data_IF_513190648084
#
_entry.id   IF_513190648084
#
_cell.length_a   1.000
_cell.length_b   1.000
_cell.length_c   1.000
_cell.angle_alpha   90.00
_cell.angle_beta   90.00
_cell.angle_gamma   90.00
#
_symmetry.space_group_name_H-M   'P 1'
#
loop_
_entity.id
_entity.type
_entity.pdbx_description
1 polymer ?
#
# COMPACT_ATOMS: atom_id res chain seq x y z
N UNK A 1 3.23 -15.10 14.06
CA UNK A 1 2.07 -14.46 15.33
C UNK A 1 1.84 -12.82 14.17
N UNK A 2 0.50 -12.19 14.78
CA UNK A 2 -0.13 -11.52 14.10
C UNK A 2 0.59 -10.71 14.25
N UNK A 3 1.61 -9.34 14.06
CA UNK A 3 2.40 -8.03 14.30
C UNK A 3 1.09 -6.53 14.68
N UNK A 4 1.26 -6.24 15.35
CA UNK A 4 0.59 -4.89 15.25
C UNK A 4 1.13 -4.01 14.99
N UNK A 5 0.69 -3.41 13.54
CA UNK A 5 1.18 -1.78 13.12
C UNK A 5 0.47 -0.61 13.54
N UNK A 6 0.76 0.49 14.50
CA UNK A 6 -0.52 1.60 14.07
C UNK A 6 -0.16 2.47 13.62
N UNK A 7 -1.31 2.80 13.09
CA UNK A 7 -1.65 3.79 11.54
C UNK A 7 -1.60 5.62 12.69
N UNK A 8 -1.39 6.33 12.23
CA UNK A 8 -1.80 7.89 12.41
C UNK A 8 -3.56 7.65 11.95
N UNK A 9 -4.60 8.86 12.32
CA UNK A 9 -5.83 8.70 11.59
C UNK A 9 -5.80 9.26 10.13
N UNK A 10 -4.55 10.05 9.70
CA UNK A 10 -4.42 10.69 8.01
C UNK A 10 -3.66 9.58 7.54
N UNK A 11 -3.04 8.21 8.31
CA UNK A 11 -2.52 7.20 7.51
C UNK A 11 -3.56 5.88 7.24
N UNK A 12 -4.62 5.85 8.23
CA UNK A 12 -5.53 4.99 8.56
C UNK A 12 -6.62 5.55 6.74
N UNK A 13 -7.26 6.59 7.06
CA UNK A 13 -8.04 7.31 6.06
C UNK A 13 -7.38 7.40 4.52
N UNK A 14 -5.89 7.70 4.57
CA UNK A 14 -5.46 7.29 3.34
C UNK A 14 -5.79 6.06 2.61
N UNK A 15 -5.05 4.83 3.43
CA UNK A 15 -5.45 3.57 3.34
C UNK A 15 -6.84 3.14 2.81
N UNK A 16 -7.78 4.13 3.53
CA UNK A 16 -9.04 3.39 3.41
C UNK A 16 -9.72 3.85 1.84
N UNK A 17 -9.49 5.23 1.70
CA UNK A 17 -9.46 5.71 0.25
C UNK A 17 -9.21 5.39 -0.75
N UNK A 18 -7.73 4.73 -0.78
CA UNK A 18 -7.27 3.93 -1.45
C UNK A 18 -7.40 2.84 -1.74
N UNK A 19 -7.93 1.82 -0.67
CA UNK A 19 -8.79 0.49 -0.73
C UNK A 19 -10.16 0.58 -1.68
N UNK A 20 -10.86 1.57 -1.29
CA UNK A 20 -12.39 1.78 -1.70
C UNK A 20 -11.81 2.17 -2.99
N UNK A 21 -11.21 2.51 -3.84
CA UNK A 21 -10.79 3.05 -5.63
C UNK A 21 -10.13 1.80 -5.68
N UNK A 22 -9.08 0.88 -4.94
CA UNK A 22 -8.79 -0.17 -5.75
C UNK A 22 -9.82 -1.51 -5.70
N UNK A 23 -10.36 -1.51 -4.57
CA UNK A 23 -11.75 -2.28 -5.14
C UNK A 23 -13.07 -2.01 -5.78
N UNK A 24 -13.04 -0.89 -6.32
CA UNK A 24 -14.36 -0.64 -7.13
C UNK A 24 -13.37 -1.14 -8.72
N UNK A 25 -12.17 -1.01 -9.12
CA UNK A 25 -12.00 -1.15 -10.29
C UNK A 25 -11.29 -2.62 -9.90
N UNK A 26 -10.84 -3.66 -9.34
CA UNK A 26 -11.58 -5.17 -9.28
C UNK A 26 -13.27 -5.60 -9.44
N UNK A 27 -14.00 -5.02 -8.69
CA UNK A 27 -14.94 -5.41 -9.02
C UNK A 27 -15.22 -4.78 -10.50
N UNK A 28 -15.38 -3.75 -11.10
CA UNK A 28 -15.23 -3.33 -12.23
C UNK A 28 -14.51 -4.69 -13.18
N UNK A 29 -13.49 -5.22 -12.79
CA UNK A 29 -12.73 -6.26 -13.60
C UNK A 29 -13.76 -7.31 -13.00
N UNK A 30 -14.47 -7.83 -12.51
CA UNK A 30 -15.50 -8.72 -12.33
C UNK A 30 -14.15 -9.46 -10.99
N UNK A 31 -13.26 -8.77 -10.59
CA UNK A 31 -12.71 -9.61 -9.56
C UNK A 31 -13.31 -9.70 -8.38
N UNK A 32 -12.95 -10.31 -6.73
CA UNK A 32 -13.27 -10.17 -5.77
C UNK A 32 -12.45 -9.01 -5.09
N UNK A 33 -12.80 -8.03 -4.34
CA UNK A 33 -12.37 -7.32 -3.71
C UNK A 33 -11.63 -7.84 -2.71
N UNK A 34 -10.27 -7.03 -2.08
CA UNK A 34 -9.28 -7.13 -1.48
C UNK A 34 -9.97 -6.53 0.19
N UNK A 35 -9.67 -7.17 0.99
CA UNK A 35 -9.69 -6.56 2.89
C UNK A 35 -8.49 -5.62 2.83
N UNK A 36 -8.70 -4.74 3.22
CA UNK A 36 -7.27 -3.85 4.28
C UNK A 36 -6.45 -4.21 4.32
N UNK A 37 -6.19 -5.33 5.25
CA UNK A 37 -4.88 -6.08 5.72
C UNK A 37 -4.35 -6.55 4.31
N UNK A 38 -5.26 -6.73 3.60
CA UNK A 38 -4.35 -7.68 1.88
C UNK A 38 -4.02 -6.65 1.10
N UNK A 39 -4.83 -5.42 0.62
CA UNK A 39 -4.15 -4.47 0.18
C UNK A 39 -2.76 -3.70 0.96
N UNK A 40 -2.84 -3.51 2.09
CA UNK A 40 -1.62 -3.49 2.86
C UNK A 40 -0.27 -4.19 2.90
N UNK A 41 -0.71 -5.58 2.70
CA UNK A 41 0.27 -6.44 2.63
C UNK A 41 0.96 -6.66 1.12
N UNK A 42 0.14 -5.96 -0.28
CA UNK A 42 0.71 -5.89 -1.57
C UNK A 42 1.47 -4.37 -1.67
N UNK A 43 0.79 -3.42 -0.86
CA UNK A 43 2.16 -2.39 -0.66
C UNK A 43 3.15 -2.21 -0.55
N UNK A 44 3.57 -3.25 0.75
CA UNK A 44 4.45 -3.46 1.62
C UNK A 44 5.60 -4.28 0.62
N UNK A 45 5.02 -5.40 0.00
CA UNK A 45 5.56 -6.47 -0.99
C UNK A 45 6.51 -4.99 -2.03
N UNK A 46 5.49 -4.30 -3.06
CA UNK A 46 5.83 -3.99 -3.94
C UNK A 46 6.77 -2.54 -3.79
N UNK A 47 6.83 -2.34 -2.46
CA UNK A 47 8.00 -0.96 -1.95
C UNK A 47 8.72 -2.22 -1.04
N UNK A 48 8.70 -2.32 -0.31
CA UNK A 48 9.70 -2.64 0.84
C UNK A 48 10.49 -4.06 0.27
N UNK A 49 9.54 -5.10 0.02
CA UNK A 49 10.30 -6.30 -0.99
C UNK A 49 10.70 -6.70 -1.83
N UNK A 50 9.91 -5.97 -2.77
CA UNK A 50 10.64 -6.26 -4.14
C UNK A 50 10.67 -4.51 -5.17
N UNK A 51 10.31 -3.75 -4.58
CA UNK A 51 10.64 -2.28 -5.00
C UNK A 51 12.09 -1.70 -4.30
N UNK A 52 12.34 -0.81 -4.76
CA UNK A 52 13.95 0.43 -4.65
C UNK A 52 13.50 1.13 -3.98
N UNK A 53 14.13 1.57 -2.54
CA UNK A 53 14.50 2.58 -2.26
C UNK A 53 15.67 3.07 -2.11
N UNK A 54 15.56 4.23 -2.30
CA UNK A 54 16.34 5.92 -2.40
C UNK A 54 16.49 6.45 -1.09
N UNK A 55 17.67 7.31 -0.98
CA UNK A 55 17.62 8.45 -0.26
C UNK A 55 18.02 9.57 -1.23
N UNK A 56 17.12 10.27 -1.56
CA UNK A 56 17.74 11.53 -2.13
C UNK A 56 18.60 12.80 -1.40
N UNK A 57 19.40 13.52 -2.27
CA UNK A 57 19.96 14.47 -2.04
C UNK A 57 19.74 15.50 -0.77
N UNK A 58 18.38 15.68 -0.89
CA UNK A 58 17.70 16.34 0.02
C UNK A 58 17.54 15.53 1.65
N UNK A 59 17.27 14.36 1.36
CA UNK A 59 17.38 13.34 2.67
C UNK A 59 15.83 12.74 2.93
N UNK A 60 15.00 13.09 1.68
CA UNK A 60 13.70 12.08 1.36
C UNK A 60 13.83 11.06 0.97
N UNK A 61 13.00 10.11 1.19
CA UNK A 61 12.71 8.55 0.53
C UNK A 61 12.52 8.91 -0.60
N UNK A 62 12.67 8.04 -1.72
CA UNK A 62 12.14 8.03 -3.18
C UNK A 62 11.79 6.35 -3.28
N UNK A 63 10.54 6.11 -3.09
CA UNK A 63 9.98 4.65 -3.88
C UNK A 63 10.16 4.65 -5.24
N UNK A 64 10.79 3.53 -6.19
CA UNK A 64 10.72 2.91 -7.11
C UNK A 64 9.99 1.69 -7.00
N UNK A 65 8.98 1.58 -7.54
CA UNK A 65 8.29 -0.15 -7.60
C UNK A 65 8.98 -0.79 -8.96
N UNK A 66 9.01 -1.70 -9.11
CA UNK A 66 9.77 -2.68 -10.25
C UNK A 66 8.54 -2.75 -11.06
N UNK A 67 8.59 -2.59 -12.19
CA UNK A 67 7.57 -2.51 -13.11
C UNK A 67 7.60 -4.37 -13.58
#
# INVERSE_FOLDING_TARGET
MAKTFRFTDEEEQALNETGLKINRDLVKAGKKPLRDTEIFHEIIKQTLLEGIIEVTRDGTLKIETKK
#
